data_IF_255068392674
#
_entry.id   IF_255068392674
#
_cell.length_a   1.000
_cell.length_b   1.000
_cell.length_c   1.000
_cell.angle_alpha   90.00
_cell.angle_beta   90.00
_cell.angle_gamma   90.00
#
_symmetry.space_group_name_H-M   'P 1'
#
loop_
_entity.id
_entity.type
_entity.pdbx_description
1 polymer ?
#
# COMPACT_ATOMS: atom_id res chain seq x y z
N UNK A 1 19.66 -22.08 -8.55
CA UNK A 1 19.14 -21.29 -7.59
C UNK A 1 17.26 -22.52 -7.15
N UNK A 2 17.50 -22.24 -6.10
CA UNK A 2 16.17 -22.78 -5.32
C UNK A 2 14.83 -21.97 -5.54
N UNK A 3 13.81 -22.44 -5.97
CA UNK A 3 12.48 -21.89 -6.44
C UNK A 3 12.05 -21.21 -4.36
N UNK A 4 12.25 -22.64 -3.54
CA UNK A 4 11.92 -22.22 -2.64
C UNK A 4 12.50 -21.02 -1.52
N UNK A 5 14.12 -20.80 -1.91
CA UNK A 5 14.78 -19.36 -1.59
C UNK A 5 14.01 -18.14 -2.15
N UNK A 6 13.69 -18.47 -3.16
CA UNK A 6 13.29 -16.91 -3.76
C UNK A 6 11.88 -16.58 -2.91
N UNK A 7 11.06 -17.94 -3.23
CA UNK A 7 10.09 -17.47 -1.87
C UNK A 7 10.27 -16.90 -0.73
N UNK A 8 10.90 -17.63 -0.14
CA UNK A 8 11.80 -17.04 2.06
C UNK A 8 11.99 -15.76 1.34
N UNK A 9 12.70 -15.57 0.60
CA UNK A 9 13.01 -13.87 0.65
C UNK A 9 12.07 -12.97 0.28
N UNK A 10 10.57 -13.26 -0.31
CA UNK A 10 9.88 -12.55 -0.45
C UNK A 10 8.72 -12.30 0.61
N UNK A 11 8.99 -13.32 1.51
CA UNK A 11 8.57 -13.61 2.74
C UNK A 11 8.82 -12.62 3.54
N UNK A 12 10.36 -12.51 3.81
CA UNK A 12 11.13 -11.81 4.96
C UNK A 12 11.02 -9.90 4.23
N UNK A 13 10.57 -9.69 3.20
CA UNK A 13 10.99 -8.38 2.70
C UNK A 13 9.50 -7.82 3.03
N UNK A 14 8.33 -8.73 2.89
CA UNK A 14 7.29 -8.38 3.02
C UNK A 14 6.90 -8.14 4.74
N UNK A 15 7.58 -9.42 5.61
CA UNK A 15 7.35 -9.00 7.01
C UNK A 15 8.16 -7.62 7.40
N UNK A 16 9.38 -7.33 7.12
CA UNK A 16 10.29 -6.61 6.98
C UNK A 16 9.39 -5.31 7.31
N UNK A 17 9.14 -4.93 6.15
CA UNK A 17 7.81 -4.31 5.68
C UNK A 17 6.68 -3.44 6.87
N UNK A 18 5.94 -4.85 7.38
CA UNK A 18 5.21 -4.77 8.13
C UNK A 18 5.78 -3.81 9.36
N UNK A 19 6.68 -4.51 9.58
CA UNK A 19 6.96 -4.45 11.32
C UNK A 19 8.10 -3.05 11.29
N UNK A 20 8.54 -2.73 9.83
CA UNK A 20 9.20 -1.41 9.67
C UNK A 20 8.45 -0.64 8.57
N UNK A 21 7.70 0.13 8.50
CA UNK A 21 6.80 1.18 7.40
C UNK A 21 7.85 2.24 7.29
N UNK A 22 8.68 2.32 8.26
CA UNK A 22 9.58 3.53 7.60
C UNK A 22 10.98 3.20 6.47
N UNK A 23 10.65 1.69 6.72
CA UNK A 23 11.75 1.68 5.12
C UNK A 23 10.95 0.70 4.25
N UNK A 24 9.77 0.56 4.33
CA UNK A 24 8.84 0.23 3.55
C UNK A 24 8.70 1.64 2.02
N UNK A 25 8.60 0.71 0.54
CA UNK A 25 9.12 1.87 -0.57
C UNK A 25 7.44 2.54 -0.59
N UNK A 26 6.79 1.61 0.08
CA UNK A 26 5.26 2.16 -0.48
C UNK A 26 4.69 2.01 -1.47
N UNK A 27 4.37 1.05 -2.08
CA UNK A 27 3.34 0.66 -3.51
C UNK A 27 1.98 0.89 -3.13
N UNK A 28 1.43 2.14 -3.11
CA UNK A 28 0.11 2.08 -3.12
C UNK A 28 -0.50 1.84 -4.16
N UNK A 29 -2.05 1.26 -3.68
CA UNK A 29 -2.80 0.94 -4.85
C UNK A 29 -4.56 1.34 -4.29
N UNK A 30 -5.07 1.92 -5.42
CA UNK A 30 -6.34 2.37 -5.39
C UNK A 30 -7.13 1.10 -4.20
N UNK A 31 -7.88 1.91 -3.82
CA UNK A 31 -9.25 0.65 -2.89
C UNK A 31 -10.57 1.26 -2.90
N UNK A 32 -10.90 2.51 -2.27
CA UNK A 32 -12.43 2.92 -2.59
C UNK A 32 -12.08 4.63 -2.86
N UNK A 33 -13.16 4.67 -3.77
CA UNK A 33 -13.45 6.60 -3.88
C UNK A 33 -14.89 6.84 -3.67
N UNK A 34 -15.09 8.03 -2.81
CA UNK A 34 -16.06 8.25 -2.60
C UNK A 34 -16.42 10.19 -3.47
N UNK A 35 -17.23 9.93 -3.59
CA UNK A 35 -17.82 11.31 -3.83
C UNK A 35 -18.30 12.63 -3.16
N UNK A 36 -17.55 13.82 -2.87
CA UNK A 36 -17.84 14.35 -1.93
C UNK A 36 -18.91 15.53 -2.77
N UNK A 37 -19.63 16.34 -1.86
CA UNK A 37 -20.71 17.38 -2.13
C UNK A 37 -20.08 18.65 -3.05
N UNK A 38 -18.80 18.82 -2.59
CA UNK A 38 -17.67 20.34 -3.29
C UNK A 38 -17.11 20.17 -4.38
N UNK A 39 -17.64 18.73 -5.13
CA UNK A 39 -16.98 18.61 -6.33
C UNK A 39 -15.67 18.20 -6.37
N UNK A 40 -15.18 17.74 -4.98
CA UNK A 40 -13.99 16.77 -4.39
C UNK A 40 -14.21 15.30 -4.22
N UNK A 41 -12.86 14.00 -4.33
CA UNK A 41 -13.58 12.82 -4.05
C UNK A 41 -12.39 12.18 -3.05
N UNK A 42 -12.79 11.84 -1.93
CA UNK A 42 -12.18 11.26 -1.23
C UNK A 42 -11.51 9.89 -1.86
N UNK A 43 -10.51 9.36 -2.27
CA UNK A 43 -9.63 8.47 -2.50
C UNK A 43 -9.11 8.17 -1.53
N UNK A 44 -8.99 6.25 -0.87
CA UNK A 44 -8.17 5.97 0.08
C UNK A 44 -7.42 4.89 -1.48
N UNK A 45 -6.04 4.86 -0.38
CA UNK A 45 -4.98 3.80 -0.97
C UNK A 45 -4.43 2.98 0.01
N UNK A 46 -3.83 1.81 -0.23
CA UNK A 46 -3.41 0.89 0.32
C UNK A 46 -1.99 0.34 -0.20
N UNK A 47 -0.88 0.21 0.90
CA UNK A 47 0.36 -0.06 0.31
C UNK A 47 0.30 -1.64 0.47
N UNK A 48 0.50 -2.54 -0.76
CA UNK A 48 0.15 -3.98 -0.97
C UNK A 48 1.53 -4.59 -0.20
N UNK A 49 2.39 -3.65 0.10
CA UNK A 49 3.44 -4.14 1.06
C UNK A 49 4.20 -4.24 2.81
N UNK A 50 3.49 -3.01 3.03
CA UNK A 50 3.35 -3.18 4.83
C UNK A 50 1.77 -2.65 4.94
N UNK A 51 0.73 -2.82 4.08
CA UNK A 51 -0.60 -2.99 4.63
C UNK A 51 -1.25 -1.41 5.03
N UNK A 52 -0.24 -0.31 5.06
CA UNK A 52 -0.50 1.29 5.68
C UNK A 52 -1.28 1.58 4.30
N UNK A 53 -2.28 2.63 4.88
CA UNK A 53 -3.48 3.09 4.50
C UNK A 53 -3.54 4.84 4.56
N UNK A 54 -3.40 5.50 3.42
CA UNK A 54 -3.24 6.46 3.10
C UNK A 54 -5.35 7.12 2.61
N UNK A 55 -5.39 8.75 2.78
CA UNK A 55 -6.33 8.93 2.02
C UNK A 55 -5.81 9.96 2.09
N UNK A 56 -6.30 10.46 0.56
CA UNK A 56 -6.26 11.75 -0.46
C UNK A 56 -7.63 12.36 -0.93
N UNK A 57 -8.07 13.75 -0.64
CA UNK A 57 -8.93 14.21 -1.25
C UNK A 57 -8.56 15.05 -2.80
N UNK A 58 -8.96 14.59 -3.87
CA UNK A 58 -8.82 15.14 -5.10
C UNK A 58 -9.94 15.65 -5.47
N UNK A 59 -9.49 16.94 -6.48
CA UNK A 59 -10.43 17.38 -7.48
C UNK A 59 -11.07 16.68 -8.65
N UNK A 60 -12.50 16.51 -9.15
CA UNK A 60 -12.37 15.53 -10.02
C UNK A 60 -12.64 16.46 -11.32
#
# INVERSE_FOLDING_TARGET
MNIQEVEFAAELFFQMCREHPEICPHDYHWITKKDNEDGTETVNYRCSLCGSEITKIERK
#
